data_IF_502797778641
#
_entry.id   IF_502797778641
#
_cell.length_a   1.000
_cell.length_b   1.000
_cell.length_c   1.000
_cell.angle_alpha   90.00
_cell.angle_beta   90.00
_cell.angle_gamma   90.00
#
_symmetry.space_group_name_H-M   'P 1'
#
loop_
_entity.id
_entity.type
_entity.pdbx_description
1 polymer ?
#
# COMPACT_ATOMS: atom_id res chain seq x y z
N UNK A 1 -15.72 14.47 -0.12
CA UNK A 1 -16.60 12.99 -0.45
C UNK A 1 -15.51 11.88 0.05
N UNK A 2 -14.33 12.18 -0.29
CA UNK A 2 -13.06 11.11 0.10
C UNK A 2 -13.28 11.09 1.33
N UNK A 3 -12.75 12.21 2.18
CA UNK A 3 -12.88 12.06 3.77
C UNK A 3 -13.80 11.31 4.37
N UNK A 4 -15.14 11.45 4.07
CA UNK A 4 -16.54 10.43 4.76
C UNK A 4 -16.05 8.81 3.95
N UNK A 5 -15.27 8.87 2.76
CA UNK A 5 -15.02 7.15 2.59
C UNK A 5 -13.68 7.12 3.75
N UNK A 6 -13.32 7.57 3.98
CA UNK A 6 -12.15 7.50 5.00
C UNK A 6 -12.48 6.84 6.51
N UNK A 7 -13.48 7.99 6.95
CA UNK A 7 -14.43 7.50 7.55
C UNK A 7 -14.85 6.86 7.95
N UNK A 8 -15.39 5.96 6.85
CA UNK A 8 -16.24 4.79 6.78
C UNK A 8 -15.28 3.67 7.32
N UNK A 9 -14.46 3.63 6.49
CA UNK A 9 -13.23 2.87 6.72
C UNK A 9 -12.43 2.24 8.37
N UNK A 10 -12.07 4.21 8.63
CA UNK A 10 -12.10 3.62 9.97
C UNK A 10 -12.75 2.86 10.87
N UNK A 11 -13.97 3.37 10.67
CA UNK A 11 -15.21 2.68 11.52
C UNK A 11 -15.61 1.20 10.99
N UNK A 12 -14.82 0.94 10.15
CA UNK A 12 -14.57 -0.53 9.71
C UNK A 12 -16.30 -0.81 8.98
N UNK A 13 -16.73 -0.04 8.19
CA UNK A 13 -18.03 0.19 7.46
C UNK A 13 -17.60 0.09 6.33
N UNK A 14 -16.83 -1.08 5.79
CA UNK A 14 -16.54 -1.54 4.24
C UNK A 14 -17.08 -1.38 3.03
N UNK A 15 -18.11 -1.56 3.12
CA UNK A 15 -19.18 -1.77 1.95
C UNK A 15 -19.29 0.12 1.97
N UNK A 16 -19.72 0.52 2.93
CA UNK A 16 -20.02 2.02 2.53
C UNK A 16 -18.90 3.09 2.30
N UNK A 17 -17.72 2.93 2.65
CA UNK A 17 -15.99 2.62 2.34
C UNK A 17 -16.15 2.43 0.85
N UNK A 18 -16.57 1.62 0.39
CA UNK A 18 -16.52 1.19 -1.27
C UNK A 18 -17.35 1.68 -1.96
N UNK A 19 -18.17 2.38 -1.51
CA UNK A 19 -19.78 2.78 -2.57
C UNK A 19 -19.43 4.15 -2.54
N UNK A 20 -18.67 5.03 -1.41
CA UNK A 20 -18.19 6.36 -1.69
C UNK A 20 -17.26 6.14 -2.41
N UNK A 21 -16.32 5.68 -2.48
CA UNK A 21 -14.98 5.18 -3.31
C UNK A 21 -15.46 5.63 -4.60
N UNK A 22 -16.16 4.43 -4.98
CA UNK A 22 -16.57 3.96 -6.13
C UNK A 22 -17.26 5.44 -6.70
N UNK A 23 -18.46 5.63 -6.17
CA UNK A 23 -18.82 7.10 -6.32
C UNK A 23 -17.76 7.68 -6.89
N UNK A 24 -16.99 8.35 -6.09
CA UNK A 24 -15.83 9.19 -6.67
C UNK A 24 -15.43 8.79 -7.97
N UNK A 25 -14.80 7.97 -8.13
CA UNK A 25 -14.26 7.20 -9.02
C UNK A 25 -14.89 7.27 -10.45
N UNK A 26 -16.40 7.52 -10.13
CA UNK A 26 -17.56 7.52 -11.47
C UNK A 26 -17.72 8.90 -11.72
N UNK A 27 -17.43 9.86 -10.93
CA UNK A 27 -17.93 11.27 -11.17
C UNK A 27 -16.24 12.15 -11.63
N UNK A 28 -15.11 11.73 -11.31
CA UNK A 28 -13.23 12.03 -11.17
C UNK A 28 -13.35 11.67 -12.71
N UNK A 29 -12.58 12.26 -13.47
CA UNK A 29 -11.80 11.50 -14.93
C UNK A 29 -10.43 10.85 -14.60
N UNK A 30 -9.75 11.27 -13.68
CA UNK A 30 -9.19 10.64 -12.76
C UNK A 30 -9.29 9.97 -11.72
N UNK A 31 -8.95 8.64 -11.53
CA UNK A 31 -9.71 7.86 -10.38
C UNK A 31 -8.44 7.30 -9.45
N UNK A 32 -7.54 7.87 -9.74
CA UNK A 32 -5.86 7.45 -9.12
C UNK A 32 -6.86 7.83 -7.36
N UNK A 33 -7.04 8.40 -7.13
CA UNK A 33 -7.32 8.46 -5.56
C UNK A 33 -8.48 7.56 -5.16
N UNK A 34 -9.49 7.48 -5.82
CA UNK A 34 -10.81 6.64 -5.43
C UNK A 34 -9.71 5.16 -5.74
N UNK A 35 -9.49 4.73 -6.68
CA UNK A 35 -8.40 3.73 -6.98
C UNK A 35 -7.30 3.62 -5.31
N UNK A 36 -6.80 4.57 -5.11
CA UNK A 36 -5.99 4.00 -3.62
C UNK A 36 -6.61 3.99 -2.62
N UNK A 37 -8.20 5.09 -2.56
CA UNK A 37 -9.01 4.90 -1.58
C UNK A 37 -9.78 2.99 -1.39
N UNK A 38 -10.11 2.68 -2.12
CA UNK A 38 -10.55 1.38 -2.33
C UNK A 38 -9.36 0.33 -2.13
N UNK A 39 -7.98 0.38 -2.56
CA UNK A 39 -6.80 -0.66 -2.21
C UNK A 39 -7.07 -0.30 -0.26
N UNK A 40 -7.09 0.83 0.01
CA UNK A 40 -6.95 1.08 1.24
C UNK A 40 -7.69 -0.02 1.90
N UNK A 41 -9.35 0.03 1.44
CA UNK A 41 -10.48 -1.07 2.13
C UNK A 41 -9.47 -2.31 1.96
N UNK A 42 -9.70 -2.80 0.47
CA UNK A 42 -9.01 -4.26 0.57
C UNK A 42 -8.06 -4.71 1.23
N UNK A 43 -7.23 -3.85 1.16
CA UNK A 43 -5.80 -4.01 2.59
C UNK A 43 -6.57 -4.21 3.96
N UNK A 44 -7.41 -4.00 4.08
CA UNK A 44 -7.92 -3.89 5.96
C UNK A 44 -9.01 -5.00 5.68
N UNK A 45 -9.25 -5.21 4.89
CA UNK A 45 -10.17 -6.94 4.56
C UNK A 45 -9.58 -7.97 4.11
N UNK A 46 -8.25 -7.45 3.72
CA UNK A 46 -7.20 -8.90 3.78
C UNK A 46 -7.39 -9.42 2.32
N UNK A 47 -7.57 -8.23 1.05
CA UNK A 47 -7.59 -8.65 0.07
C UNK A 47 -6.26 -8.32 -0.40
N UNK A 48 -5.58 -8.94 -0.54
CA UNK A 48 -4.25 -8.20 -0.97
C UNK A 48 -4.12 -8.32 -2.65
N UNK A 49 -4.64 -9.29 -2.72
CA UNK A 49 -4.80 -9.28 -4.73
C UNK A 49 -5.46 -8.11 -5.37
N UNK A 50 -6.48 -7.94 -4.68
CA UNK A 50 -6.92 -7.16 -4.91
C UNK A 50 -6.48 -5.92 -4.96
N UNK A 51 -6.20 -5.21 -3.58
CA UNK A 51 -5.44 -3.69 -3.07
C UNK A 51 -4.15 -3.99 -4.08
N UNK A 52 -3.46 -4.73 -4.27
CA UNK A 52 -2.13 -4.72 -5.47
C UNK A 52 -2.67 -4.37 -7.03
N UNK A 53 -3.83 -5.33 -6.83
CA UNK A 53 -4.04 -4.55 -9.01
C UNK A 53 -4.39 -3.67 -8.91
N UNK A 54 -5.60 -2.98 -7.78
CA UNK A 54 -5.99 -1.81 -7.47
C UNK A 54 -4.44 -0.62 -7.80
N UNK A 55 -3.58 -0.63 -6.41
CA UNK A 55 -2.36 -0.08 -6.94
C UNK A 55 -1.72 0.14 -8.17
N UNK A 56 -1.27 -1.01 -8.72
CA UNK A 56 -0.56 -0.99 -9.76
C UNK A 56 -1.66 -0.76 -11.06
N UNK A 57 -2.60 -0.39 -10.97
CA UNK A 57 -3.28 0.12 -12.02
C UNK A 57 -3.55 2.13 -11.96
N UNK A 58 -3.23 2.23 -10.99
CA UNK A 58 -3.00 3.98 -10.73
C UNK A 58 -1.47 3.80 -11.09
N UNK A 59 -0.31 3.47 -10.42
CA UNK A 59 0.63 3.13 -10.99
C UNK A 59 1.05 3.43 -12.51
N UNK A 60 -0.15 2.67 -13.45
CA UNK A 60 0.21 2.14 -14.85
C UNK A 60 -0.57 3.55 -15.52
N UNK A 61 -1.53 4.42 -15.13
CA UNK A 61 -1.89 5.88 -14.99
C UNK A 61 -0.49 6.96 -15.17
N UNK A 62 -0.31 6.70 -13.76
CA UNK A 62 0.40 7.95 -13.42
C UNK A 62 1.86 6.74 -12.66
N UNK A 63 2.93 6.68 -13.21
CA UNK A 63 4.18 5.90 -13.37
C UNK A 63 4.99 7.04 -11.69
N UNK A 64 4.76 7.97 -11.65
CA UNK A 64 5.55 8.75 -10.67
C UNK A 64 4.93 8.83 -9.34
N UNK A 65 3.46 7.94 -9.09
CA UNK A 65 2.67 8.46 -8.31
C UNK A 65 3.52 7.82 -6.33
N UNK A 66 3.95 8.35 -6.10
CA UNK A 66 4.98 8.01 -4.97
C UNK A 66 3.69 7.42 -3.87
N UNK A 67 2.27 7.87 -3.62
CA UNK A 67 1.51 7.37 -2.93
C UNK A 67 0.99 6.55 -3.33
N UNK A 68 0.60 5.83 -4.12
CA UNK A 68 0.65 4.44 -5.22
C UNK A 68 2.07 3.33 -4.43
N UNK A 69 3.13 4.06 -4.83
CA UNK A 69 4.08 3.03 -4.55
C UNK A 69 4.17 2.51 -2.80
N UNK A 70 4.18 3.68 -1.90
CA UNK A 70 3.95 3.59 -0.96
C UNK A 70 2.42 2.74 -0.24
N UNK A 71 1.60 2.32 -0.77
CA UNK A 71 0.24 2.28 -0.70
C UNK A 71 0.35 0.89 -1.22
N UNK A 72 0.85 0.59 -2.48
CA UNK A 72 1.44 -1.35 -2.45
C UNK A 72 2.64 -1.75 -1.75
N UNK A 73 3.40 -0.99 -1.12
CA UNK A 73 4.20 -1.56 -0.22
C UNK A 73 3.73 -2.14 1.41
N UNK A 74 3.13 -0.80 1.72
CA UNK A 74 2.29 -1.71 2.62
C UNK A 74 0.94 -3.15 2.52
N UNK A 75 0.49 -3.01 0.99
CA UNK A 75 0.15 -4.54 0.66
C UNK A 75 1.12 -5.60 0.82
N UNK A 76 2.06 -5.09 0.27
CA UNK A 76 3.26 -6.52 0.28
C UNK A 76 3.90 -6.81 1.63
N UNK A 77 3.85 -5.77 2.23
CA UNK A 77 3.98 -6.30 3.77
C UNK A 77 2.81 -6.69 4.66
N UNK A 78 1.92 -6.60 4.12
CA UNK A 78 0.45 -7.01 4.75
C UNK A 78 0.34 -8.85 4.19
N UNK A 79 0.90 -8.89 3.16
CA UNK A 79 1.18 -10.24 2.36
C UNK A 79 2.06 -10.93 2.75
N UNK A 80 3.55 -10.31 3.62
CA UNK A 80 4.50 -11.02 4.34
C UNK A 80 5.93 -10.87 2.90
N UNK A 81 5.48 -10.21 1.76
CA UNK A 81 6.28 -10.14 0.32
C UNK A 81 7.27 -9.06 0.77
N UNK A 82 8.17 -9.22 1.94
CA UNK A 82 8.98 -8.35 2.13
C UNK A 82 10.12 -7.93 0.93
N UNK A 83 10.38 -9.00 0.30
CA UNK A 83 11.14 -8.63 -0.80
C UNK A 83 10.47 -7.64 -2.17
N UNK A 84 9.51 -7.59 -2.32
CA UNK A 84 8.66 -6.97 -3.34
C UNK A 84 8.85 -5.68 -2.59
N UNK A 85 7.63 -5.40 -1.15
CA UNK A 85 8.09 -4.54 -0.52
C UNK A 85 8.99 -3.51 -0.40
N UNK A 86 10.35 -4.29 -0.25
CA UNK A 86 11.77 -3.33 -0.51
C UNK A 86 12.07 -2.67 -1.83
N UNK A 87 11.57 -3.54 -2.99
CA UNK A 87 11.82 -2.63 -4.11
C UNK A 87 11.20 -1.56 -4.56
N UNK A 88 9.77 -1.86 -4.05
CA UNK A 88 8.61 -0.88 -4.49
C UNK A 88 8.65 0.28 -3.74
N UNK A 89 9.29 -0.09 -2.54
CA UNK A 89 9.93 1.57 -1.20
C UNK A 89 11.05 1.87 -1.88
N UNK A 90 12.26 1.26 -2.85
CA UNK A 90 13.55 1.92 -3.68
C UNK A 90 12.82 2.75 -5.08
N UNK A 91 11.78 2.03 -5.49
CA UNK A 91 11.33 3.34 -6.39
C UNK A 91 10.45 4.37 -6.18
N UNK A 92 10.21 3.83 -5.33
CA UNK A 92 9.50 5.57 -4.16
C UNK A 92 10.41 6.32 -4.14
N UNK A 93 11.29 5.79 -3.38
CA UNK A 93 12.44 7.02 -3.09
C UNK A 93 13.34 8.06 -4.00
N UNK A 94 13.23 6.87 -4.97
CA UNK A 94 14.31 7.26 -6.29
C UNK A 94 13.47 8.33 -7.32
N UNK A 95 11.87 8.41 -7.16
CA UNK A 95 11.21 9.55 -7.52
C UNK A 95 11.53 10.76 -6.65
N UNK A 96 12.40 10.97 -5.18
CA UNK A 96 12.46 11.94 -4.77
C UNK A 96 11.38 12.81 -4.03
N UNK A 97 10.40 12.10 -3.71
CA UNK A 97 9.23 12.51 -2.16
C UNK A 97 9.71 13.78 -1.61
N UNK A 98 8.16 14.25 -1.70
CA UNK A 98 8.41 15.27 -0.50
C UNK A 98 7.46 15.01 0.38
N UNK A 99 7.33 16.03 1.63
CA UNK A 99 6.24 15.99 2.89
C UNK A 99 4.95 15.87 2.64
N UNK A 100 4.42 15.14 2.84
CA UNK A 100 4.87 13.72 4.09
C UNK A 100 5.10 12.86 3.68
N UNK A 101 4.92 12.67 2.03
CA UNK A 101 5.24 10.97 1.95
C UNK A 101 6.51 10.80 2.16
N UNK A 102 7.80 10.97 2.08
CA UNK A 102 8.95 10.80 2.40
C UNK A 102 9.05 10.72 4.07
N UNK A 103 8.44 10.82 4.45
CA UNK A 103 8.41 10.28 6.24
C UNK A 103 7.69 8.64 5.96
N UNK A 104 6.94 8.95 5.55
CA UNK A 104 5.83 7.39 5.21
C UNK A 104 6.92 6.46 4.67
N UNK A 105 7.28 6.81 3.43
CA UNK A 105 8.41 5.80 2.81
C UNK A 105 9.71 5.74 3.38
N UNK A 106 10.07 6.54 4.64
CA UNK A 106 11.01 6.15 5.33
C UNK A 106 10.79 4.94 6.11
N UNK A 107 9.62 5.50 7.07
CA UNK A 107 8.92 4.32 7.80
C UNK A 107 8.59 3.87 7.61
N UNK A 108 7.82 3.21 6.56
CA UNK A 108 7.84 1.77 5.99
C UNK A 108 8.85 1.24 5.72
N UNK A 109 10.38 1.90 5.53
CA UNK A 109 11.25 1.47 5.12
C UNK A 109 11.98 0.81 6.35
N UNK A 110 12.49 1.46 7.54
CA UNK A 110 12.36 0.84 8.59
C UNK A 110 11.81 -0.44 8.72
N UNK A 111 10.66 -0.65 8.76
CA UNK A 111 9.90 -1.64 8.87
C UNK A 111 10.18 -2.67 8.28
N UNK A 112 10.29 -2.36 6.91
CA UNK A 112 10.76 -3.71 6.13
C UNK A 112 11.93 -4.25 6.53
N UNK A 113 13.00 -3.35 6.91
CA UNK A 113 13.96 -3.43 7.35
C UNK A 113 14.46 -4.75 8.44
N UNK A 114 13.39 -3.95 9.38
CA UNK A 114 13.12 -5.11 10.62
C UNK A 114 12.50 -6.29 10.41
N UNK A 115 11.63 -6.30 9.94
CA UNK A 115 10.93 -7.43 9.28
C UNK A 115 11.90 -8.60 8.43
N UNK A 116 12.80 -8.00 7.57
CA UNK A 116 13.77 -9.07 6.86
C UNK A 116 14.61 -9.52 8.00
N UNK A 117 15.06 -9.00 8.61
CA UNK A 117 15.89 -9.12 9.82
C UNK A 117 15.70 -10.17 10.84
N UNK A 118 14.03 -10.22 11.48
CA UNK A 118 13.30 -10.86 11.90
C UNK A 118 13.35 -12.10 11.45
N UNK A 119 12.73 -12.43 9.92
CA UNK A 119 13.12 -13.76 9.06
C UNK A 119 14.29 -14.18 8.93
N UNK A 120 15.36 -13.16 9.15
CA UNK A 120 16.42 -14.01 9.06
C UNK A 120 17.23 -14.91 10.31
N UNK A 121 16.76 -14.29 11.29
CA UNK A 121 16.75 -14.45 13.06
C UNK A 121 16.33 -16.03 13.09
N UNK A 122 15.33 -16.34 12.55
CA UNK A 122 14.42 -17.15 12.86
C UNK A 122 14.97 -18.84 12.11
N UNK A 123 16.15 -18.29 11.22
CA UNK A 123 17.05 -19.81 10.55
C UNK A 123 17.95 -19.86 11.55
N UNK A 124 18.03 -20.67 12.61
CA UNK A 124 19.10 -21.11 12.83
C UNK A 124 19.70 -22.11 12.30
N UNK A 125 21.25 -21.95 12.33
CA UNK A 125 21.72 -23.50 11.75
C UNK A 125 21.52 -24.78 12.46
N UNK A 126 20.88 -25.37 11.90
CA UNK A 126 20.05 -26.72 12.21
C UNK A 126 20.52 -27.98 10.99
N UNK A 127 21.57 -27.78 10.21
CA UNK A 127 21.94 -28.97 9.36
C UNK A 127 23.74 -28.85 9.91
N UNK A 128 23.96 -29.19 10.77
CA UNK A 128 25.58 -30.09 10.70
C UNK A 128 24.92 -31.32 12.08
N UNK A 129 24.52 -32.49 11.19
CA UNK A 129 25.10 -33.73 11.90
C UNK A 129 26.15 -34.61 11.17
#
# INVERSE_FOLDING_TARGET
MMEVGHLCRYARRFREAQQIFQGVGALLPARDIADLGLAAVACDELKFEEAERLCRRVLHSDSRNVAAYAQLAEVQIGCNDIGSAKNTLKAARDLRPVEPLVSLVSSLQRLVDLLQKLQHAETPKLVAR
#
